data_IF_774628908117
#
_entry.id   IF_774628908117
#
_cell.length_a   1.000
_cell.length_b   1.000
_cell.length_c   1.000
_cell.angle_alpha   90.00
_cell.angle_beta   90.00
_cell.angle_gamma   90.00
#
_symmetry.space_group_name_H-M   'P 1'
#
loop_
_entity.id
_entity.type
_entity.pdbx_description
1 polymer ?
#
# COMPACT_ATOMS: atom_id res chain seq x y z
N UNK A 1 10.11 6.15 12.34
CA UNK A 1 10.01 5.32 11.49
C UNK A 1 11.00 4.06 11.53
N UNK A 2 10.48 2.97 10.98
CA UNK A 2 11.36 1.76 11.09
C UNK A 2 11.82 2.05 9.45
N UNK A 3 12.96 1.09 9.79
CA UNK A 3 13.78 1.37 8.27
C UNK A 3 13.19 0.69 7.39
N UNK A 4 12.21 -0.23 7.28
CA UNK A 4 11.56 -1.21 6.47
C UNK A 4 10.66 -0.42 6.04
N UNK A 5 9.78 0.70 6.36
CA UNK A 5 8.58 1.19 6.65
C UNK A 5 9.14 2.57 5.36
N UNK A 6 10.39 3.55 5.65
CA UNK A 6 11.61 4.79 4.84
C UNK A 6 11.53 3.74 3.77
N UNK A 7 12.17 2.58 3.56
CA UNK A 7 12.25 2.09 2.22
C UNK A 7 11.44 1.75 1.28
N UNK A 8 10.00 1.37 2.27
CA UNK A 8 8.42 1.52 1.06
C UNK A 8 8.42 2.63 0.78
N UNK A 9 8.25 3.48 1.46
CA UNK A 9 8.07 5.31 1.46
C UNK A 9 9.09 5.38 0.11
N UNK A 10 10.43 5.30 0.41
CA UNK A 10 11.24 5.74 -0.54
C UNK A 10 11.13 5.15 -2.15
N UNK A 11 10.68 3.92 -2.46
CA UNK A 11 10.40 3.13 -3.04
C UNK A 11 8.91 3.95 -4.27
N UNK A 12 7.44 3.75 -3.36
CA UNK A 12 6.61 4.33 -3.33
C UNK A 12 6.82 6.20 -3.82
N UNK A 13 7.34 6.99 -3.22
CA UNK A 13 7.76 8.61 -3.66
C UNK A 13 8.54 8.51 -4.81
N UNK A 14 9.71 7.61 -5.04
CA UNK A 14 10.22 7.44 -6.45
C UNK A 14 9.17 7.00 -7.63
N UNK A 15 8.52 6.80 -7.64
CA UNK A 15 7.25 6.07 -8.64
C UNK A 15 5.91 6.71 -8.61
N UNK A 16 5.72 8.08 -7.45
CA UNK A 16 4.44 9.06 -7.87
C UNK A 16 4.66 9.24 -9.57
N UNK A 17 3.62 9.64 -9.53
CA UNK A 17 3.31 10.17 -10.91
C UNK A 17 2.67 8.97 -12.21
N UNK A 18 3.29 7.60 -11.34
CA UNK A 18 2.61 6.46 -12.08
C UNK A 18 1.79 5.66 -11.62
N UNK A 19 1.17 5.00 -12.24
CA UNK A 19 0.70 3.55 -11.76
C UNK A 19 0.97 2.22 -11.10
N UNK A 20 0.64 1.79 -10.08
CA UNK A 20 1.32 0.95 -9.32
C UNK A 20 0.24 -0.32 -9.38
N UNK A 21 0.66 -1.40 -9.16
CA UNK A 21 -0.94 -2.80 -9.01
C UNK A 21 -0.50 -2.47 -7.78
N UNK A 22 -1.02 -2.82 -6.48
CA UNK A 22 -1.34 -3.30 -5.50
C UNK A 22 -1.46 -4.10 -4.95
N UNK A 23 -1.47 -5.63 -4.71
CA UNK A 23 -2.00 -6.39 -4.49
C UNK A 23 -1.67 -6.81 -2.78
N UNK A 24 -2.70 -7.40 -2.12
CA UNK A 24 -2.93 -7.36 -0.91
C UNK A 24 -3.65 -8.90 -0.90
N UNK A 25 -2.88 -9.65 -0.33
CA UNK A 25 -3.30 -10.77 0.30
C UNK A 25 -3.16 -10.96 1.87
N UNK A 26 -4.48 -11.59 2.32
CA UNK A 26 -4.91 -11.73 3.53
C UNK A 26 -5.61 -13.45 3.44
N UNK A 27 -4.92 -14.58 4.06
CA UNK A 27 -5.52 -15.69 3.94
C UNK A 27 -5.58 -15.76 3.00
N UNK A 28 -6.76 -16.49 2.60
CA UNK A 28 -7.06 -16.79 0.91
C UNK A 28 -7.92 -15.84 0.02
N UNK A 29 -8.28 -14.63 0.90
CA UNK A 29 -8.45 -13.80 -0.05
C UNK A 29 -7.79 -12.84 -0.65
N UNK A 30 -7.61 -12.32 -1.70
CA UNK A 30 -6.17 -11.62 -2.62
C UNK A 30 -6.86 -10.38 -3.45
N UNK A 31 -6.82 -9.39 -3.25
CA UNK A 31 -7.13 -8.13 -3.77
C UNK A 31 -5.74 -7.51 -4.82
N UNK A 32 -6.49 -6.96 -6.06
CA UNK A 32 -5.53 -6.10 -6.43
C UNK A 32 -5.90 -4.82 -6.86
N UNK A 33 -5.27 -4.06 -6.65
CA UNK A 33 -6.17 -2.49 -7.25
C UNK A 33 -4.81 -2.30 -8.09
N UNK A 34 -5.35 -1.47 -9.38
CA UNK A 34 -4.37 -0.42 -9.88
C UNK A 34 -4.65 0.69 -9.13
N UNK A 35 -3.60 1.51 -9.13
CA UNK A 35 -3.82 2.66 -8.47
C UNK A 35 -2.54 3.75 -9.12
N UNK A 36 -3.19 5.22 -9.35
CA UNK A 36 -2.53 5.86 -9.81
C UNK A 36 -1.73 6.69 -8.57
N UNK A 37 -0.95 6.79 -8.15
CA UNK A 37 0.01 7.66 -7.14
C UNK A 37 0.50 8.61 -7.38
N UNK A 38 -0.30 9.57 -6.16
CA UNK A 38 0.11 11.07 -6.66
C UNK A 38 0.90 11.31 -5.31
N UNK A 39 0.65 11.08 -4.09
CA UNK A 39 1.33 11.41 -2.91
C UNK A 39 1.69 10.18 -2.17
N UNK A 40 2.55 10.17 -1.21
CA UNK A 40 2.72 9.45 0.08
C UNK A 40 2.97 10.12 0.91
N UNK A 41 1.91 9.97 2.10
CA UNK A 41 2.51 10.63 3.48
C UNK A 41 2.30 9.50 4.36
N UNK A 42 3.05 9.23 5.69
CA UNK A 42 3.49 8.38 6.62
C UNK A 42 2.27 9.01 7.75
N UNK A 43 1.59 8.42 8.35
CA UNK A 43 0.90 8.51 9.62
C UNK A 43 1.54 7.36 11.04
N UNK A 44 2.00 7.90 11.43
CA UNK A 44 2.69 7.65 13.33
C UNK A 44 1.42 7.52 14.10
N UNK A 45 1.69 6.36 14.45
CA UNK A 45 0.60 6.18 15.83
C UNK A 45 0.51 6.97 16.86
N UNK A 46 2.32 7.04 17.52
CA UNK A 46 2.64 8.08 18.95
C UNK A 46 2.13 9.33 18.17
N UNK A 47 1.49 10.08 17.04
CA UNK A 47 0.87 11.35 16.82
C UNK A 47 -1.10 11.13 16.50
N UNK A 48 -1.38 9.96 16.65
CA UNK A 48 -2.67 9.92 16.89
C UNK A 48 -3.19 9.78 18.31
N UNK A 49 -4.09 10.68 18.66
CA UNK A 49 -5.09 10.58 20.09
C UNK A 49 -5.74 9.26 19.98
N UNK A 50 -6.03 8.40 18.86
CA UNK A 50 -7.33 7.31 19.04
C UNK A 50 -5.91 6.11 18.72
N UNK A 51 -5.95 5.32 20.18
CA UNK A 51 -5.28 4.35 20.20
C UNK A 51 -5.75 3.06 19.34
N UNK A 52 -6.72 3.36 18.67
CA UNK A 52 -6.95 2.12 17.42
C UNK A 52 -6.43 2.81 15.98
N UNK A 53 -5.92 3.64 15.71
CA UNK A 53 -5.25 3.56 14.93
C UNK A 53 -3.75 3.58 14.68
N UNK A 54 -3.04 2.24 13.98
CA UNK A 54 -1.36 2.23 14.19
C UNK A 54 -1.19 2.81 12.51
N UNK A 55 0.13 2.59 12.52
CA UNK A 55 1.63 3.34 11.81
C UNK A 55 1.05 2.97 10.21
N UNK A 56 0.88 3.71 9.40
CA UNK A 56 0.26 3.53 8.06
C UNK A 56 1.31 4.10 6.71
N UNK A 57 1.54 3.68 6.28
CA UNK A 57 1.60 4.59 4.12
C UNK A 57 0.17 4.86 3.95
N UNK A 58 0.13 6.27 4.07
CA UNK A 58 -0.90 7.02 2.89
C UNK A 58 -0.95 6.80 1.74
N UNK A 59 -1.61 6.37 0.98
CA UNK A 59 -1.00 6.59 -0.70
C UNK A 59 -2.57 7.63 -1.26
N UNK A 60 -1.89 8.74 -1.68
CA UNK A 60 -3.30 9.79 -2.52
C UNK A 60 -3.49 9.33 -3.37
N UNK A 61 -3.96 9.37 -4.38
CA UNK A 61 -4.10 9.42 -5.85
C UNK A 61 -5.41 8.29 -5.79
N UNK A 62 -5.83 7.98 -7.00
CA UNK A 62 -7.03 7.11 -7.48
C UNK A 62 -7.29 5.81 -8.05
N UNK A 63 -7.57 5.25 -6.91
CA UNK A 63 -7.52 3.36 -7.02
C UNK A 63 -8.53 2.52 -8.10
N UNK A 64 -8.38 1.72 -8.50
CA UNK A 64 -9.59 0.19 -9.28
C UNK A 64 -9.08 -0.83 -9.07
N UNK A 65 -10.49 -1.22 -8.88
CA UNK A 65 -10.26 -2.78 -8.09
C UNK A 65 -11.01 -3.82 -9.07
N UNK A 66 -10.92 -4.89 -9.50
CA UNK A 66 -12.03 -5.79 -10.38
C UNK A 66 -13.16 -6.06 -9.41
N UNK A 67 -14.34 -5.86 -9.61
CA UNK A 67 -15.53 -6.30 -8.92
C UNK A 67 -15.62 -7.75 -9.29
N UNK A 68 -16.40 -8.61 -8.67
CA UNK A 68 -17.18 -9.93 -9.18
C UNK A 68 -17.67 -10.26 -10.89
N UNK A 69 -17.98 -9.27 -11.00
CA UNK A 69 -18.48 -9.29 -12.72
C UNK A 69 -17.27 -9.09 -13.63
N UNK A 70 -16.22 -8.91 -12.71
CA UNK A 70 -14.69 -8.92 -13.83
C UNK A 70 -14.50 -7.19 -14.64
N UNK A 71 -15.54 -6.30 -13.55
CA UNK A 71 -15.23 -5.42 -14.36
C UNK A 71 -14.33 -4.32 -13.56
N UNK A 72 -13.80 -3.37 -13.73
CA UNK A 72 -12.67 -2.54 -13.05
C UNK A 72 -13.48 -1.29 -12.83
N UNK A 73 -14.05 -1.43 -11.04
CA UNK A 73 -14.52 0.09 -10.80
C UNK A 73 -13.49 0.45 -9.82
N UNK A 74 -13.43 1.93 -10.05
CA UNK A 74 -13.08 2.80 -9.40
C UNK A 74 -13.23 2.86 -7.69
N UNK A 75 -12.25 2.58 -6.60
CA UNK A 75 -12.21 3.09 -5.16
C UNK A 75 -13.05 4.13 -4.83
N UNK A 76 -13.71 4.09 -3.94
CA UNK A 76 -14.77 5.28 -3.08
C UNK A 76 -13.68 5.78 -2.90
N UNK A 77 -12.62 5.69 -2.25
CA UNK A 77 -11.88 6.92 -2.05
C UNK A 77 -10.70 6.62 -2.58
N UNK A 78 -10.32 8.23 -2.83
CA UNK A 78 -8.94 8.70 -3.19
C UNK A 78 -7.69 8.75 -2.38
N UNK A 79 -8.01 7.20 -1.65
CA UNK A 79 -6.30 7.05 -1.02
C UNK A 79 -6.77 5.47 -0.69
N UNK A 80 -5.23 5.27 -0.52
CA UNK A 80 -4.91 3.47 0.15
C UNK A 80 -4.35 3.50 1.06
N UNK A 81 -4.27 2.74 2.19
CA UNK A 81 -3.52 2.42 3.38
C UNK A 81 -3.13 1.83 3.35
N UNK A 82 -1.54 1.77 3.66
CA UNK A 82 -0.63 0.24 4.11
C UNK A 82 -0.65 0.41 5.26
N UNK A 83 -0.91 -0.34 6.04
CA UNK A 83 -0.65 -0.81 7.41
C UNK A 83 0.73 -1.23 7.97
N UNK A 84 1.60 -0.58 8.33
CA UNK A 84 2.97 -1.37 8.73
C UNK A 84 3.35 -1.16 9.54
N UNK A 85 2.56 -1.85 10.90
CA UNK A 85 3.01 -2.49 12.13
C UNK A 85 3.74 -3.74 11.77
N UNK A 86 4.53 -4.12 12.32
CA UNK A 86 5.48 -5.47 11.80
C UNK A 86 6.15 -5.97 10.66
N UNK A 87 5.78 -4.46 9.41
CA UNK A 87 6.61 -4.19 8.57
C UNK A 87 7.43 -5.12 7.84
N UNK A 88 7.73 -6.18 6.98
CA UNK A 88 9.02 -6.65 6.80
C UNK A 88 8.91 -6.95 5.74
N UNK A 89 10.35 -6.12 4.78
CA UNK A 89 10.49 -6.62 3.06
C UNK A 89 10.81 -8.84 3.31
N UNK A 90 10.07 -8.99 2.22
CA UNK A 90 10.60 -10.57 2.13
C UNK A 90 11.52 -10.28 0.64
N UNK A 91 11.22 -9.35 -0.31
CA UNK A 91 12.16 -9.18 -1.55
C UNK A 91 11.63 -7.64 -2.16
N UNK A 92 12.74 -7.08 -2.09
CA UNK A 92 12.93 -5.21 -3.28
C UNK A 92 14.00 -5.30 -4.13
N UNK A 93 12.75 -4.91 -5.30
CA UNK A 93 13.45 -4.88 -6.73
C UNK A 93 13.13 -3.30 -7.26
N UNK A 94 13.92 -2.68 -7.98
CA UNK A 94 13.43 -1.77 -8.80
C UNK A 94 12.09 -1.41 -9.42
N UNK A 95 11.26 -2.57 -9.54
CA UNK A 95 10.24 -2.57 -10.45
C UNK A 95 8.97 -3.44 -9.33
N UNK A 96 9.71 -4.14 -8.07
CA UNK A 96 8.77 -4.54 -7.55
C UNK A 96 9.10 -5.01 -5.87
N UNK A 97 7.99 -4.84 -5.13
CA UNK A 97 8.24 -4.56 -3.67
C UNK A 97 7.72 -5.95 -3.22
N UNK A 98 7.84 -6.85 -2.48
CA UNK A 98 6.70 -7.58 -1.54
C UNK A 98 7.48 -7.46 -0.18
N UNK A 99 6.21 -7.24 0.60
CA UNK A 99 6.31 -6.80 2.10
C UNK A 99 5.09 -8.01 3.22
N UNK A 100 5.64 -8.02 4.05
CA UNK A 100 4.73 -8.79 5.15
C UNK A 100 4.38 -7.69 6.41
N UNK A 101 3.37 -7.44 6.64
CA UNK A 101 2.69 -7.33 7.81
C UNK A 101 2.31 -8.47 9.08
N UNK A 102 2.13 -7.99 10.25
CA UNK A 102 0.99 -8.49 11.13
C UNK A 102 -0.11 -9.29 10.73
N UNK A 103 -0.74 -8.72 9.43
CA UNK A 103 -2.27 -8.70 9.33
C UNK A 103 -2.28 -9.64 7.93
N UNK A 104 -1.09 -9.30 7.20
CA UNK A 104 -1.38 -9.31 5.50
C UNK A 104 -0.05 -9.12 4.58
N UNK A 105 -0.09 -9.45 3.41
CA UNK A 105 1.32 -9.50 2.35
C UNK A 105 0.74 -8.70 1.76
N UNK A 106 1.79 -7.58 1.08
CA UNK A 106 1.47 -6.71 0.17
C UNK A 106 2.54 -6.77 -1.36
N UNK A 107 2.03 -7.27 -2.27
CA UNK A 107 2.63 -6.73 -3.41
C UNK A 107 2.44 -5.89 -4.33
N UNK A 108 3.82 -5.26 -4.65
CA UNK A 108 3.57 -3.87 -4.90
C UNK A 108 4.75 -3.88 -6.33
N UNK A 109 4.17 -3.43 -7.15
CA UNK A 109 4.67 -3.69 -9.09
C UNK A 109 4.39 -2.49 -9.93
N UNK A 110 5.57 -1.88 -10.79
CA UNK A 110 4.95 -1.03 -11.88
C UNK A 110 3.88 -1.92 -12.88
N UNK A 111 3.25 -0.51 -13.29
CA UNK A 111 2.37 -0.96 -14.14
C UNK A 111 3.04 -1.44 -15.74
#
# INVERSE_FOLDING_TARGET
>A
MEEHVQLLADWLNGHTGGTIVIEKQELEDRDKIYFKLERVDYRDADDVIDDYLDSALILHGTGSTMNADGELVSLPLQSYEIAVSGLAFTSADETRVQAQTDRAKYTLALE
#
